data_IF_432944849058
#
_entry.id   IF_432944849058
#
_cell.length_a   1.000
_cell.length_b   1.000
_cell.length_c   1.000
_cell.angle_alpha   90.00
_cell.angle_beta   90.00
_cell.angle_gamma   90.00
#
_symmetry.space_group_name_H-M   'P 1'
#
loop_
_entity.id
_entity.type
_entity.pdbx_description
1 polymer ?
#
# COMPACT_ATOMS: atom_id res chain seq x y z
N UNK A 1 35.70 5.33 14.67
CA UNK A 1 34.34 5.62 14.07
C UNK A 1 34.46 5.15 12.71
N UNK A 2 33.56 3.54 12.61
CA UNK A 2 33.71 2.92 11.83
C UNK A 2 32.25 3.44 10.98
N UNK A 3 32.30 3.64 9.62
CA UNK A 3 30.87 4.21 9.05
C UNK A 3 30.23 3.34 9.02
N UNK A 4 29.10 3.28 9.42
CA UNK A 4 27.67 1.97 9.25
C UNK A 4 27.19 2.38 7.92
N UNK A 5 28.27 1.85 7.13
CA UNK A 5 28.11 1.64 5.50
C UNK A 5 28.05 -0.29 5.48
N UNK A 6 27.25 -0.35 6.48
CA UNK A 6 26.70 -2.14 6.34
C UNK A 6 25.29 -2.14 5.06
N UNK A 7 26.32 -2.42 3.97
CA UNK A 7 25.36 -3.04 2.91
C UNK A 7 23.96 -3.56 3.19
N UNK A 8 23.37 -2.49 3.09
CA UNK A 8 21.82 -2.80 3.02
C UNK A 8 22.00 -2.89 1.34
N UNK A 9 21.63 -4.45 1.10
CA UNK A 9 21.26 -4.87 -0.14
C UNK A 9 20.07 -3.97 -1.26
N UNK A 10 20.61 -4.34 -2.23
CA UNK A 10 19.17 -3.51 -3.11
C UNK A 10 18.03 -4.15 -3.09
N UNK A 11 16.81 -3.63 -2.75
CA UNK A 11 15.68 -4.72 -2.89
C UNK A 11 14.90 -5.41 -3.47
N UNK A 12 15.38 -6.49 -3.41
CA UNK A 12 15.25 -7.48 -4.82
C UNK A 12 13.98 -8.81 -4.44
N UNK A 13 13.03 -8.12 -4.55
CA UNK A 13 11.99 -9.18 -4.19
C UNK A 13 11.56 -10.33 -4.90
N UNK A 14 11.66 -10.27 -6.20
CA UNK A 14 11.55 -11.10 -7.04
C UNK A 14 12.61 -12.97 -6.65
N UNK A 15 13.68 -12.15 -5.96
CA UNK A 15 15.11 -13.57 -5.62
C UNK A 15 14.35 -14.03 -4.64
N UNK A 16 13.50 -13.57 -3.13
CA UNK A 16 12.79 -14.26 -2.72
C UNK A 16 11.80 -15.10 -2.73
N UNK A 17 10.62 -14.19 -4.16
CA UNK A 17 9.53 -15.15 -4.44
C UNK A 17 10.06 -16.60 -5.16
N UNK A 18 11.20 -16.72 -5.29
CA UNK A 18 11.83 -17.71 -6.45
C UNK A 18 12.28 -18.61 -5.31
N UNK A 19 12.26 -18.07 -3.98
CA UNK A 19 13.15 -18.78 -3.14
C UNK A 19 11.73 -20.23 -2.21
N UNK A 20 11.75 -20.89 -2.18
CA UNK A 20 10.53 -21.61 -1.07
C UNK A 20 11.17 -21.23 0.57
N UNK A 21 12.19 -21.31 0.60
CA UNK A 21 13.15 -21.12 1.79
C UNK A 21 12.89 -20.02 2.39
N UNK A 22 12.76 -18.97 1.66
CA UNK A 22 12.38 -17.76 1.81
C UNK A 22 10.92 -16.88 1.83
N UNK A 23 10.21 -17.70 1.27
CA UNK A 23 8.88 -17.70 1.45
C UNK A 23 8.44 -18.27 2.51
N UNK A 24 8.60 -19.37 3.07
CA UNK A 24 8.75 -19.87 4.54
C UNK A 24 9.02 -19.54 5.64
N UNK A 25 10.52 -18.75 5.25
CA UNK A 25 10.71 -17.62 6.69
C UNK A 25 9.40 -16.81 6.95
N UNK A 26 8.76 -15.98 5.67
CA UNK A 26 7.68 -14.80 5.47
C UNK A 26 6.74 -15.86 6.40
N UNK A 27 6.62 -16.43 6.19
CA UNK A 27 5.36 -17.10 6.73
C UNK A 27 5.23 -17.55 8.10
N UNK A 28 6.64 -17.84 8.48
CA UNK A 28 6.50 -18.18 9.53
C UNK A 28 6.50 -17.01 10.47
N UNK A 29 7.36 -16.13 9.91
CA UNK A 29 6.99 -14.56 11.08
C UNK A 29 5.84 -13.89 10.65
N UNK A 30 4.61 -14.36 9.68
CA UNK A 30 3.31 -13.73 10.20
C UNK A 30 2.58 -14.77 11.09
N UNK A 31 2.75 -15.75 10.90
CA UNK A 31 2.16 -16.60 11.59
C UNK A 31 2.44 -16.50 13.24
N UNK A 32 3.62 -16.44 13.15
CA UNK A 32 4.34 -15.40 14.89
C UNK A 32 4.00 -13.63 15.65
N UNK A 33 3.87 -13.55 14.38
CA UNK A 33 3.48 -11.93 14.33
C UNK A 33 2.01 -12.25 14.62
N UNK A 34 0.94 -12.74 14.19
CA UNK A 34 -0.44 -12.87 14.21
C UNK A 34 -0.85 -13.49 15.73
N UNK A 35 -0.06 -14.55 16.16
CA UNK A 35 -0.21 -15.08 17.67
C UNK A 35 0.08 -14.14 18.68
N UNK A 36 1.62 -13.51 18.29
CA UNK A 36 1.52 -12.53 19.31
C UNK A 36 0.51 -10.93 19.34
N UNK A 37 -0.35 -10.83 18.84
CA UNK A 37 -1.09 -9.60 18.53
C UNK A 37 -0.53 -8.54 17.99
N UNK A 38 0.52 -8.34 17.10
CA UNK A 38 1.56 -7.46 16.80
C UNK A 38 0.42 -6.34 15.67
N UNK A 39 0.72 -5.30 16.35
CA UNK A 39 -0.17 -4.02 15.22
C UNK A 39 1.21 -2.70 15.23
N UNK A 40 1.27 -2.44 14.08
CA UNK A 40 2.46 -1.79 13.54
C UNK A 40 1.68 -0.77 12.95
N UNK A 41 0.97 0.50 13.13
CA UNK A 41 0.20 0.98 12.99
C UNK A 41 0.47 2.97 13.11
N UNK A 42 0.53 3.71 12.39
CA UNK A 42 0.84 5.22 12.57
C UNK A 42 2.00 5.09 13.59
N UNK A 43 2.79 4.61 13.54
CA UNK A 43 4.06 4.66 14.27
C UNK A 43 3.79 4.24 16.00
N UNK A 44 2.37 3.66 16.28
CA UNK A 44 2.11 2.64 17.09
C UNK A 44 2.15 1.68 17.02
N UNK A 45 3.10 1.33 18.22
CA UNK A 45 3.54 -0.33 18.21
C UNK A 45 2.44 -0.99 19.07
N UNK A 46 2.13 -2.15 19.05
CA UNK A 46 1.39 -3.10 20.27
C UNK A 46 1.91 -4.23 20.34
N UNK A 47 2.16 -5.27 21.24
CA UNK A 47 2.43 -6.72 21.09
C UNK A 47 1.65 -6.92 22.63
N UNK A 48 1.12 -8.51 22.76
CA UNK A 48 0.73 -8.76 23.58
C UNK A 48 1.05 -9.35 25.17
N UNK A 49 2.34 -9.52 25.11
CA UNK A 49 3.61 -9.91 25.57
C UNK A 49 4.72 -9.19 25.65
N UNK A 50 5.56 -8.86 26.86
CA UNK A 50 6.44 -8.42 26.36
C UNK A 50 7.74 -9.60 26.38
N UNK A 51 7.53 -10.69 26.74
CA UNK A 51 8.70 -11.69 25.98
C UNK A 51 8.11 -11.77 24.48
N UNK A 52 7.78 -11.45 23.88
CA UNK A 52 7.53 -10.87 22.40
C UNK A 52 8.43 -9.72 21.89
N UNK A 53 9.32 -8.82 22.64
CA UNK A 53 9.94 -7.60 22.42
C UNK A 53 10.92 -7.99 21.20
N UNK A 54 11.64 -9.11 21.02
CA UNK A 54 12.72 -9.08 19.82
C UNK A 54 11.67 -9.58 18.67
N UNK A 55 10.48 -10.10 18.78
CA UNK A 55 9.57 -10.70 17.65
C UNK A 55 9.20 -9.60 17.21
N UNK A 56 8.87 -8.12 17.54
CA UNK A 56 8.69 -6.87 17.70
C UNK A 56 10.17 -6.10 16.65
N UNK A 57 11.21 -6.30 17.57
CA UNK A 57 12.14 -5.68 17.07
C UNK A 57 12.96 -6.00 15.45
N UNK A 58 12.14 -7.40 15.68
CA UNK A 58 12.84 -8.14 14.30
C UNK A 58 11.47 -7.72 13.13
N UNK A 59 10.35 -7.70 13.58
CA UNK A 59 9.39 -6.91 12.86
C UNK A 59 9.36 -5.71 11.85
N UNK A 60 9.91 -4.81 12.91
CA UNK A 60 10.43 -3.39 12.89
C UNK A 60 11.73 -3.24 11.75
N UNK A 61 12.32 -4.43 11.89
CA UNK A 61 13.42 -4.42 10.68
C UNK A 61 14.35 -4.06 11.73
N UNK A 62 15.17 -4.40 12.81
CA UNK A 62 15.88 -4.11 13.76
C UNK A 62 16.58 -4.96 13.94
N UNK A 63 17.99 -4.98 14.37
CA UNK A 63 18.85 -6.01 14.64
C UNK A 63 18.75 -6.44 15.93
N UNK A 64 18.35 -7.74 15.51
CA UNK A 64 18.40 -8.68 16.85
C UNK A 64 19.30 -10.14 16.84
N UNK A 65 19.31 -10.93 18.32
CA UNK A 65 20.59 -12.06 18.14
C UNK A 65 19.90 -12.93 16.87
N UNK A 66 20.58 -13.59 16.24
CA UNK A 66 20.62 -14.49 15.43
C UNK A 66 19.70 -15.63 15.57
N UNK A 67 20.33 -16.17 17.25
CA UNK A 67 19.40 -17.42 17.45
C UNK A 67 18.02 -17.11 17.59
N UNK A 68 17.70 -15.82 18.45
CA UNK A 68 16.17 -15.47 18.38
C UNK A 68 15.48 -15.18 16.98
N UNK A 69 16.27 -14.43 16.13
CA UNK A 69 16.09 -14.49 14.26
C UNK A 69 15.51 -15.81 14.10
N UNK A 70 16.09 -16.83 14.13
CA UNK A 70 16.63 -17.87 13.86
C UNK A 70 15.14 -18.70 14.45
N UNK A 71 14.73 -18.75 15.57
CA UNK A 71 13.47 -18.77 16.03
C UNK A 71 12.38 -18.66 15.69
N UNK A 72 11.78 -16.86 15.22
CA UNK A 72 11.23 -16.95 14.70
C UNK A 72 10.86 -17.10 13.42
N UNK A 73 11.89 -17.19 12.40
CA UNK A 73 11.51 -16.97 10.66
C UNK A 73 11.61 -18.66 10.48
N UNK A 74 11.36 -19.77 11.27
CA UNK A 74 11.73 -21.33 11.09
C UNK A 74 13.07 -22.17 11.41
N UNK A 75 13.98 -21.42 11.76
CA UNK A 75 15.01 -21.99 11.70
C UNK A 75 16.24 -21.99 11.20
N UNK A 76 17.58 -22.01 11.05
CA UNK A 76 18.95 -21.43 10.59
C UNK A 76 18.82 -21.63 8.87
N UNK A 77 18.41 -22.30 8.15
CA UNK A 77 18.12 -22.30 7.17
C UNK A 77 17.24 -21.45 6.07
N UNK A 78 15.82 -20.90 6.91
CA UNK A 78 14.96 -19.90 6.62
C UNK A 78 16.00 -18.22 6.69
N UNK A 79 17.16 -18.17 7.59
CA UNK A 79 18.14 -16.95 7.84
C UNK A 79 18.90 -17.24 6.51
N UNK A 80 19.70 -18.51 6.39
CA UNK A 80 20.76 -18.18 5.05
C UNK A 80 19.85 -17.92 3.56
N UNK A 81 18.44 -18.39 3.75
CA UNK A 81 17.48 -17.82 2.77
C UNK A 81 17.25 -16.57 2.38
N UNK A 82 16.93 -15.90 3.49
CA UNK A 82 16.62 -14.41 3.67
C UNK A 82 17.79 -13.56 3.27
N UNK A 83 19.37 -14.02 4.06
CA UNK A 83 20.40 -13.23 3.45
C UNK A 83 20.50 -13.35 1.90
N UNK A 84 20.51 -14.82 1.21
CA UNK A 84 20.69 -14.76 0.04
C UNK A 84 20.29 -14.40 -0.99
N UNK A 85 18.66 -13.79 -0.49
CA UNK A 85 17.79 -13.11 -1.55
C UNK A 85 17.80 -11.81 -1.51
N UNK A 86 18.67 -11.24 -0.37
CA UNK A 86 18.80 -9.82 -0.10
C UNK A 86 17.89 -8.82 0.69
N UNK A 87 16.69 -10.21 1.47
CA UNK A 87 15.55 -10.05 2.48
C UNK A 87 16.42 -9.26 3.56
N UNK A 88 17.73 -10.17 3.81
CA UNK A 88 18.44 -9.66 5.40
C UNK A 88 19.10 -9.49 5.12
N UNK A 89 20.14 -8.78 6.53
CA UNK A 89 21.41 -8.62 6.35
C UNK A 89 21.84 -9.24 8.05
N UNK A 90 23.24 -9.62 8.05
CA UNK A 90 23.77 -10.20 9.21
C UNK A 90 25.22 -8.96 9.33
N UNK A 91 25.37 -8.70 10.59
CA UNK A 91 26.63 -7.67 11.06
C UNK A 91 27.76 -8.70 11.58
N UNK A 92 29.11 -8.32 11.99
CA UNK A 92 29.90 -8.99 12.36
C UNK A 92 29.98 -9.71 14.25
N UNK A 93 28.85 -9.08 14.49
CA UNK A 93 28.62 -8.94 15.83
C UNK A 93 27.91 -10.20 15.89
N UNK A 94 27.32 -10.37 14.74
CA UNK A 94 25.77 -11.94 14.97
C UNK A 94 24.59 -11.10 15.32
N UNK A 95 24.35 -9.94 14.38
CA UNK A 95 23.25 -8.98 15.04
C UNK A 95 22.45 -9.35 13.17
N UNK A 96 21.21 -10.06 13.46
CA UNK A 96 20.25 -10.09 12.05
C UNK A 96 19.62 -9.21 12.16
N UNK A 97 18.95 -8.72 10.63
CA UNK A 97 17.83 -7.82 10.19
C UNK A 97 17.18 -8.05 9.49
N UNK A 98 16.05 -7.25 8.94
CA UNK A 98 15.30 -7.70 8.29
C UNK A 98 15.67 -6.65 7.02
N UNK A 99 15.52 -6.41 5.70
CA UNK A 99 15.63 -5.28 5.24
C UNK A 99 14.65 -4.34 5.03
N UNK A 100 13.50 -4.69 5.50
CA UNK A 100 11.88 -4.37 5.26
C UNK A 100 11.44 -4.11 6.57
N UNK A 101 10.34 -3.90 7.36
CA UNK A 101 9.48 -3.77 8.11
C UNK A 101 8.03 -4.20 8.12
N UNK A 102 7.21 -5.09 8.60
CA UNK A 102 6.08 -5.23 8.85
C UNK A 102 4.88 -4.37 9.54
N UNK A 103 3.89 -4.36 8.38
CA UNK A 103 3.00 -3.35 8.36
C UNK A 103 1.45 -4.29 9.41
N UNK A 104 1.15 -3.65 10.66
CA UNK A 104 0.19 -4.68 10.90
C UNK A 104 -1.14 -3.88 11.66
N UNK A 105 -2.17 -3.55 11.15
CA UNK A 105 -3.57 -3.45 12.17
C UNK A 105 -4.27 -4.74 13.02
N UNK A 106 -3.57 -6.03 13.12
CA UNK A 106 -4.10 -6.38 13.43
C UNK A 106 -4.96 -8.03 13.43
N UNK A 107 -5.30 -7.26 11.74
CA UNK A 107 -6.20 -8.12 10.94
C UNK A 107 -5.20 -8.30 9.21
N UNK A 108 -4.68 -7.68 8.98
CA UNK A 108 -3.42 -7.50 7.69
C UNK A 108 -2.37 -7.41 7.84
N UNK A 109 -1.27 -8.00 7.45
CA UNK A 109 0.05 -7.79 7.45
C UNK A 109 0.19 -6.98 5.95
N UNK A 110 1.28 -6.51 5.83
CA UNK A 110 2.39 -6.49 4.56
C UNK A 110 3.45 -5.83 4.90
N UNK A 111 4.83 -5.88 3.90
CA UNK A 111 5.68 -5.93 3.90
C UNK A 111 6.12 -4.49 3.40
N UNK A 112 6.89 -3.19 4.28
CA UNK A 112 7.22 -2.20 3.88
C UNK A 112 8.58 -2.39 3.52
N UNK A 113 9.67 -2.48 2.08
CA UNK A 113 10.72 -2.41 2.00
C UNK A 113 11.17 -0.84 2.67
N UNK A 114 12.93 -1.27 3.32
CA UNK A 114 13.51 -0.13 3.71
C UNK A 114 14.27 0.67 2.38
N UNK A 115 13.81 2.33 2.45
CA UNK A 115 14.79 3.08 1.11
C UNK A 115 16.22 2.82 1.49
N UNK A 116 17.31 2.76 0.82
CA UNK A 116 18.48 2.84 0.78
C UNK A 116 18.88 4.20 1.38
N UNK A 117 19.10 4.95 2.51
CA UNK A 117 19.35 5.98 2.26
C UNK A 117 20.59 6.72 2.01
N UNK A 118 21.58 5.83 1.73
CA UNK A 118 23.11 6.40 0.65
C UNK A 118 22.57 6.59 -0.67
N UNK A 119 21.69 6.21 -1.60
CA UNK A 119 21.11 6.22 -2.77
C UNK A 119 20.14 7.21 -3.04
N UNK A 120 20.08 7.65 -4.38
CA UNK A 120 18.35 8.47 -4.89
C UNK A 120 17.59 7.57 -5.04
N UNK A 121 16.08 8.02 -3.89
CA UNK A 121 15.40 6.95 -4.02
C UNK A 121 14.85 6.23 -5.00
N UNK A 122 14.46 5.42 -5.51
CA UNK A 122 14.65 4.65 -6.85
C UNK A 122 13.14 4.89 -7.21
N UNK A 123 13.20 5.21 -8.95
CA UNK A 123 11.40 5.95 -9.28
C UNK A 123 10.60 4.83 -8.79
N UNK A 124 10.70 3.59 -9.05
CA UNK A 124 9.75 2.68 -9.00
C UNK A 124 9.58 1.98 -7.02
N UNK A 125 10.08 2.82 -6.40
CA UNK A 125 10.23 2.67 -4.68
C UNK A 125 8.58 2.42 -4.52
N UNK A 126 8.20 1.68 -3.62
CA UNK A 126 6.81 0.82 -3.28
C UNK A 126 6.48 2.01 -1.86
N UNK A 127 5.31 2.43 -1.54
CA UNK A 127 5.14 3.21 -0.67
C UNK A 127 4.06 2.70 0.07
N UNK A 128 4.19 3.23 1.70
CA UNK A 128 2.93 3.09 2.28
C UNK A 128 2.76 4.20 3.74
N UNK A 129 1.71 5.09 3.63
CA UNK A 129 2.04 5.87 4.44
C UNK A 129 0.89 6.14 5.10
N UNK A 130 0.42 7.03 5.63
CA UNK A 130 -0.80 7.70 6.98
C UNK A 130 -2.27 7.57 5.96
N UNK A 131 -2.09 7.26 4.30
CA UNK A 131 -2.87 7.76 4.00
C UNK A 131 -2.91 6.35 2.93
N UNK A 132 -2.77 5.83 3.12
CA UNK A 132 -2.73 4.05 3.08
C UNK A 132 -3.72 3.61 3.91
N UNK A 133 -3.32 3.53 5.49
CA UNK A 133 -4.01 3.07 6.32
C UNK A 133 -5.47 4.28 6.40
N UNK A 134 -5.58 5.46 5.48
CA UNK A 134 -6.91 6.04 5.53
C UNK A 134 -7.78 5.52 4.45
N UNK A 135 -6.94 4.44 3.18
CA UNK A 135 -7.91 3.91 2.55
C UNK A 135 -8.27 2.76 3.27
N UNK A 136 -7.52 2.05 3.89
CA UNK A 136 -7.75 0.78 4.51
C UNK A 136 -8.88 0.82 5.20
N UNK A 137 -8.83 2.71 6.13
CA UNK A 137 -10.46 3.12 7.02
C UNK A 137 -11.33 3.11 6.18
N UNK A 138 -11.26 3.81 5.09
CA UNK A 138 -12.85 3.59 4.41
C UNK A 138 -12.98 2.47 3.80
N UNK A 139 -12.30 1.51 3.23
CA UNK A 139 -12.36 0.19 2.82
C UNK A 139 -13.13 -0.31 3.76
N UNK A 140 -12.77 0.06 5.49
CA UNK A 140 -13.70 -0.93 6.48
C UNK A 140 -14.93 0.05 6.02
N UNK A 141 -15.09 1.05 5.73
CA UNK A 141 -16.28 2.08 6.02
C UNK A 141 -17.60 1.31 4.91
N UNK A 142 -16.84 1.36 3.53
CA UNK A 142 -17.64 1.10 2.48
C UNK A 142 -17.21 -0.08 2.13
N UNK A 143 -16.78 -0.69 2.04
CA UNK A 143 -16.29 -1.97 1.57
C UNK A 143 -16.92 -3.07 2.40
N UNK A 144 -18.47 -3.31 2.09
CA UNK A 144 -19.24 -4.39 2.68
C UNK A 144 -18.86 -5.85 2.41
N UNK A 145 -19.35 -6.72 2.71
CA UNK A 145 -18.78 -7.79 2.51
C UNK A 145 -19.43 -8.78 1.05
N UNK A 146 -18.84 -9.31 0.11
CA UNK A 146 -19.68 -9.27 -1.20
C UNK A 146 -18.27 -10.89 -1.37
N UNK A 147 -18.30 -10.77 -3.04
CA UNK A 147 -17.84 -11.72 -3.91
C UNK A 147 -15.88 -11.56 -4.20
N UNK A 148 -15.88 -10.05 -4.88
CA UNK A 148 -14.91 -9.65 -5.38
C UNK A 148 -14.64 -8.42 -4.87
N UNK A 149 -13.31 -8.31 -4.87
CA UNK A 149 -12.80 -6.66 -4.31
C UNK A 149 -11.52 -6.51 -5.30
N UNK A 150 -11.46 -5.48 -5.47
CA UNK A 150 -9.66 -5.03 -6.44
C UNK A 150 -9.31 -3.81 -5.50
N UNK A 151 -8.12 -3.72 -5.59
CA UNK A 151 -7.24 -2.42 -5.29
C UNK A 151 -6.12 -2.52 -6.12
N UNK A 152 -6.59 -1.37 -6.59
CA UNK A 152 -5.61 -0.81 -7.68
C UNK A 152 -4.57 0.33 -7.05
N UNK A 153 -3.44 0.05 -8.21
CA UNK A 153 -2.08 0.74 -7.40
C UNK A 153 -2.24 0.18 -6.13
N UNK A 154 -1.90 -1.57 -5.67
CA UNK A 154 -1.89 -1.66 -4.10
C UNK A 154 -0.63 -1.40 -3.68
N UNK A 155 0.93 -1.09 -4.38
CA UNK A 155 1.98 -0.91 -3.81
C UNK A 155 1.69 -2.11 -2.75
N UNK A 156 2.49 -1.78 -1.67
CA UNK A 156 2.74 -3.36 -0.42
C UNK A 156 1.47 -3.85 -0.14
N UNK A 157 0.56 -4.08 -0.73
CA UNK A 157 -0.52 -5.09 -0.65
C UNK A 157 -1.97 -4.63 0.16
N UNK A 158 -1.08 -3.98 1.53
CA UNK A 158 -1.65 -3.64 2.84
C UNK A 158 -3.44 -3.42 2.38
N UNK A 159 -4.05 -2.95 1.69
CA UNK A 159 -5.49 -2.56 1.56
C UNK A 159 -6.14 -4.22 1.12
N UNK A 160 -5.21 -4.29 0.06
CA UNK A 160 -5.71 -5.84 -0.63
C UNK A 160 -5.59 -6.84 0.64
N UNK A 161 -4.79 -7.21 1.04
CA UNK A 161 -4.70 -7.60 2.50
C UNK A 161 -5.71 -7.94 3.23
N UNK A 162 -5.93 -6.66 3.64
CA UNK A 162 -7.08 -6.05 4.98
C UNK A 162 -9.16 -7.04 3.71
N UNK A 163 -8.73 -6.58 2.66
CA UNK A 163 -9.95 -7.19 1.83
C UNK A 163 -10.07 -8.46 1.86
N UNK A 164 -8.98 -9.33 2.04
CA UNK A 164 -9.33 -10.65 2.04
C UNK A 164 -10.08 -11.41 3.21
N UNK A 165 -10.63 -10.40 4.32
CA UNK A 165 -11.11 -10.90 5.45
C UNK A 165 -13.02 -10.34 4.75
N UNK A 166 -12.97 -10.11 4.32
CA UNK A 166 -14.50 -9.38 3.89
C UNK A 166 -14.70 -10.04 2.11
N UNK A 167 -13.98 -10.39 1.31
CA UNK A 167 -14.41 -10.67 -0.38
C UNK A 167 -13.36 -12.22 -0.25
N UNK A 168 -14.08 -12.85 -1.29
CA UNK A 168 -13.48 -14.14 -1.38
C UNK A 168 -12.86 -14.26 -2.55
N UNK A 169 -12.54 -13.23 -3.25
CA UNK A 169 -11.59 -12.95 -4.24
C UNK A 169 -11.21 -11.48 -4.01
N UNK A 170 -10.01 -11.36 -4.16
CA UNK A 170 -9.49 -10.10 -4.01
C UNK A 170 -8.46 -10.05 -5.04
N UNK A 171 -8.38 -9.00 -5.84
CA UNK A 171 -7.36 -8.60 -6.93
C UNK A 171 -6.48 -7.49 -6.45
N UNK A 172 -5.11 -7.66 -6.47
CA UNK A 172 -4.44 -6.68 -6.02
C UNK A 172 -3.50 -5.82 -7.58
N UNK A 173 -3.38 -4.85 -7.82
CA UNK A 173 -2.84 -4.84 -9.27
C UNK A 173 -2.08 -3.58 -9.04
N UNK A 174 -1.23 -3.81 -9.87
CA UNK A 174 -0.08 -2.16 -10.16
C UNK A 174 0.63 -2.06 -11.00
N UNK A 175 0.83 -0.96 -11.61
CA UNK A 175 1.91 -0.94 -12.55
C UNK A 175 3.28 -1.18 -12.69
N UNK A 176 3.81 -0.86 -10.94
CA UNK A 176 4.81 -0.99 -10.62
C UNK A 176 5.45 -2.56 -10.34
N UNK A 177 6.23 -3.32 -11.12
CA UNK A 177 6.56 -4.31 -10.85
C UNK A 177 7.29 -4.92 -9.71
N UNK A 178 7.88 -3.95 -9.02
CA UNK A 178 8.45 -4.16 -7.96
C UNK A 178 7.47 -4.20 -6.33
N UNK A 179 6.25 -3.30 -6.89
CA UNK A 179 5.02 -2.95 -5.82
C UNK A 179 4.53 -4.45 -5.51
N UNK A 180 3.81 -4.71 -7.02
CA UNK A 180 3.85 -6.49 -7.36
C UNK A 180 4.42 -7.63 -6.63
N UNK A 181 5.60 -7.42 -6.37
CA UNK A 181 6.02 -8.64 -6.05
C UNK A 181 6.53 -8.26 -4.63
N UNK A 182 6.48 -7.18 -4.00
CA UNK A 182 6.22 -7.07 -2.50
C UNK A 182 5.20 -7.26 -2.49
N UNK A 183 3.51 -6.99 -2.92
CA UNK A 183 2.70 -7.39 -2.52
C UNK A 183 2.48 -8.64 -2.35
N UNK A 184 3.30 -9.46 -3.54
CA UNK A 184 2.71 -11.23 -3.45
C UNK A 184 3.90 -11.60 -2.19
N UNK A 185 5.26 -10.71 -1.42
CA UNK A 185 5.93 -11.15 -0.58
C UNK A 185 5.01 -10.82 0.89
N UNK A 186 4.11 -9.87 1.10
CA UNK A 186 3.25 -9.49 1.71
C UNK A 186 2.10 -10.36 2.05
N UNK A 187 1.49 -10.81 0.75
CA UNK A 187 0.96 -12.13 1.00
C UNK A 187 1.49 -13.66 1.90
N UNK A 188 2.48 -13.59 1.72
CA UNK A 188 3.14 -14.89 2.22
C UNK A 188 2.98 -14.64 3.95
N UNK A 189 3.40 -13.31 4.05
CA UNK A 189 2.52 -13.15 5.85
C UNK A 189 1.28 -13.88 6.57
N UNK A 190 0.33 -13.93 5.39
CA UNK A 190 -1.07 -13.91 5.82
C UNK A 190 -1.48 -15.13 6.08
N UNK A 191 -2.14 -16.00 7.20
CA UNK A 191 -2.50 -17.38 6.94
C UNK A 191 -3.15 -17.84 5.90
N UNK A 192 -2.74 -19.58 5.47
CA UNK A 192 -3.18 -19.88 4.04
C UNK A 192 -4.72 -19.69 4.19
N UNK A 193 -5.72 -19.45 5.08
CA UNK A 193 -7.64 -19.64 4.71
C UNK A 193 -7.49 -18.15 3.88
N UNK A 194 -6.59 -17.06 4.26
CA UNK A 194 -7.34 -16.36 3.14
C UNK A 194 -5.71 -15.99 2.77
N UNK A 195 -4.95 -16.53 2.20
CA UNK A 195 -3.48 -16.04 1.50
C UNK A 195 -4.06 -16.36 0.04
N UNK A 196 -4.82 -17.65 -0.29
CA UNK A 196 -5.43 -18.43 -1.39
C UNK A 196 -6.44 -17.13 -2.00
N UNK A 197 -7.13 -16.05 -1.18
CA UNK A 197 -7.92 -15.30 -1.69
C UNK A 197 -7.61 -14.07 -2.42
N UNK A 198 -6.11 -14.10 -2.13
CA UNK A 198 -5.33 -12.54 -2.74
C UNK A 198 -4.70 -12.93 -4.15
N UNK A 199 -4.61 -12.24 -5.43
CA UNK A 199 -4.47 -12.37 -6.51
C UNK A 199 -3.63 -11.21 -6.98
N UNK A 200 -2.07 -11.40 -7.40
CA UNK A 200 -1.90 -10.39 -7.48
C UNK A 200 -1.21 -10.08 -8.70
N UNK A 201 -1.32 -8.94 -9.48
CA UNK A 201 -1.16 -8.94 -11.47
C UNK A 201 -0.38 -7.67 -11.37
N UNK A 202 0.18 -7.50 -11.94
CA UNK A 202 1.12 -6.18 -12.54
C UNK A 202 0.02 -5.62 -13.91
N UNK A 203 -0.61 -4.68 -13.66
CA UNK A 203 -1.06 -3.99 -14.42
C UNK A 203 -1.23 -2.38 -14.92
N UNK A 204 -1.53 -1.91 -15.49
CA UNK A 204 -1.60 -0.60 -16.07
C UNK A 204 -3.48 -0.48 -15.80
N UNK A 205 -3.81 0.37 -14.71
CA UNK A 205 -5.41 0.55 -13.99
C UNK A 205 -6.06 -1.06 -14.09
N UNK A 206 -6.87 -0.25 -15.11
CA UNK A 206 -7.53 -1.53 -15.51
C UNK A 206 -8.11 -2.26 -16.62
N UNK A 207 -7.08 -2.43 -17.59
CA UNK A 207 -6.29 -2.81 -18.53
C UNK A 207 -6.52 -4.40 -18.68
N UNK A 208 -6.68 -4.60 -19.80
CA UNK A 208 -7.89 -6.39 -19.76
C UNK A 208 -8.78 -7.39 -19.07
N UNK A 209 -9.21 -6.24 -17.35
CA UNK A 209 -10.22 -6.27 -16.47
C UNK A 209 -11.34 -7.06 -17.38
N UNK A 210 -12.08 -7.30 -16.72
CA UNK A 210 -13.46 -7.22 -17.30
C UNK A 210 -13.87 -6.24 -16.59
N UNK A 211 -15.00 -5.24 -17.25
CA UNK A 211 -16.41 -4.48 -17.24
C UNK A 211 -17.06 -5.15 -16.00
N UNK A 212 -17.46 -4.57 -14.72
CA UNK A 212 -18.69 -4.77 -14.69
C UNK A 212 -18.79 -6.52 -13.38
N UNK A 213 -17.45 -6.24 -12.56
CA UNK A 213 -16.67 -7.23 -12.03
C UNK A 213 -16.90 -8.16 -10.96
N UNK A 214 -16.25 -6.29 -10.35
CA UNK A 214 -16.17 -6.41 -8.57
C UNK A 214 -17.45 -5.68 -8.10
N UNK A 215 -17.57 -5.98 -6.60
CA UNK A 215 -18.49 -5.41 -5.99
C UNK A 215 -17.59 -4.57 -5.08
N UNK A 216 -16.02 -4.07 -5.24
CA UNK A 216 -15.66 -3.27 -4.49
C UNK A 216 -14.59 -3.22 -4.81
N UNK A 217 -14.12 -1.67 -5.77
CA UNK A 217 -13.21 -1.12 -5.98
C UNK A 217 -12.26 0.09 -5.34
N UNK A 218 -10.92 -0.10 -4.91
CA UNK A 218 -10.31 1.08 -4.38
C UNK A 218 -9.07 1.15 -4.77
N UNK A 219 -8.93 2.77 -4.23
CA UNK A 219 -7.65 3.33 -5.02
C UNK A 219 -6.95 4.36 -3.97
N UNK A 220 -5.80 4.49 -3.59
CA UNK A 220 -4.63 5.63 -3.17
C UNK A 220 -3.98 5.66 -4.25
N UNK A 221 -4.64 6.87 -5.08
CA UNK A 221 -4.54 7.62 -6.40
C UNK A 221 -3.27 8.18 -6.14
N UNK A 222 -2.08 8.14 -7.25
CA UNK A 222 -1.24 9.40 -7.10
C UNK A 222 -1.68 10.58 -7.38
N UNK A 223 -1.64 11.88 -6.17
CA UNK A 223 -2.46 12.79 -6.87
C UNK A 223 -1.57 14.43 -6.48
N UNK A 224 -0.11 14.25 -6.42
CA UNK A 224 0.91 15.13 -6.44
C UNK A 224 0.89 15.57 -7.89
N UNK A 225 0.95 17.28 -8.38
CA UNK A 225 1.07 17.67 -9.88
C UNK A 225 2.72 17.20 -9.64
N UNK A 226 2.66 17.18 -11.47
CA UNK A 226 4.24 16.75 -11.67
C UNK A 226 5.59 17.94 -11.60
N UNK A 227 5.13 18.80 -11.16
CA UNK A 227 6.19 20.15 -10.52
C UNK A 227 6.64 20.03 -9.30
N UNK A 228 5.80 19.30 -8.65
CA UNK A 228 5.75 19.14 -6.88
C UNK A 228 6.48 17.84 -6.72
N UNK A 229 5.68 16.37 -8.04
CA UNK A 229 6.22 15.55 -7.45
C UNK A 229 7.90 15.07 -7.05
N UNK A 230 8.19 14.61 -6.38
CA UNK A 230 9.24 14.26 -6.05
C UNK A 230 10.37 12.85 -7.06
N UNK A 231 9.44 12.97 -8.32
CA UNK A 231 10.16 12.16 -9.33
C UNK A 231 9.62 10.76 -9.18
N UNK A 232 8.90 10.13 -8.13
CA UNK A 232 8.74 8.88 -7.83
C UNK A 232 7.05 8.13 -8.44
N UNK A 233 6.81 7.19 -8.69
CA UNK A 233 5.85 6.86 -9.50
C UNK A 233 4.53 6.66 -8.96
N UNK A 234 5.26 6.59 -7.58
CA UNK A 234 3.60 6.81 -6.42
C UNK A 234 3.01 7.95 -6.15
N UNK A 235 4.06 8.65 -6.76
CA UNK A 235 3.19 10.20 -6.08
C UNK A 235 2.63 10.92 -7.39
N UNK A 236 3.34 10.84 -8.36
CA UNK A 236 3.07 11.39 -10.14
C UNK A 236 1.33 11.51 -10.53
N UNK A 237 0.62 12.44 -10.11
CA UNK A 237 -1.03 12.48 -10.30
C UNK A 237 -0.75 12.94 -11.68
N UNK A 238 0.19 13.72 -12.59
CA UNK A 238 -0.50 14.32 -14.11
C UNK A 238 0.41 15.79 -13.34
N UNK A 239 -0.07 16.49 -14.91
CA UNK A 239 0.67 17.95 -14.80
C UNK A 239 -0.42 18.36 -13.79
N UNK A 240 -1.64 18.42 -13.68
CA UNK A 240 -2.33 19.08 -12.62
C UNK A 240 -2.41 18.51 -11.32
N UNK A 241 -2.20 17.05 -11.29
CA UNK A 241 -2.11 16.37 -10.05
C UNK A 241 -4.10 15.40 -10.03
N UNK A 242 -4.71 15.62 -11.16
CA UNK A 242 -6.07 15.53 -11.05
C UNK A 242 -5.93 14.49 -12.45
N UNK A 243 -5.07 14.21 -13.59
CA UNK A 243 -5.45 13.79 -14.85
C UNK A 243 -5.41 11.91 -14.45
N UNK A 244 -4.35 11.56 -13.63
CA UNK A 244 -4.52 10.31 -12.85
C UNK A 244 -5.32 9.58 -12.31
N UNK A 245 -5.59 10.53 -10.75
CA UNK A 245 -7.24 10.48 -10.13
C UNK A 245 -8.16 10.23 -10.98
N UNK A 246 -8.27 11.10 -11.79
CA UNK A 246 -9.38 11.02 -13.10
C UNK A 246 -9.28 9.98 -13.98
N UNK A 247 -8.66 9.32 -14.38
CA UNK A 247 -8.47 7.83 -15.35
C UNK A 247 -8.81 6.66 -14.38
N UNK A 248 -8.22 6.52 -12.72
CA UNK A 248 -8.72 5.52 -11.93
C UNK A 248 -9.70 5.83 -12.08
N UNK A 249 -10.84 6.69 -11.58
CA UNK A 249 -12.05 7.23 -10.92
C UNK A 249 -12.99 6.68 -12.58
N UNK A 250 -12.51 6.99 -13.82
CA UNK A 250 -13.17 6.19 -14.67
C UNK A 250 -13.24 5.10 -15.13
N UNK A 251 -11.88 4.06 -15.13
CA UNK A 251 -11.42 2.98 -14.93
C UNK A 251 -12.20 2.14 -14.26
N UNK A 252 -11.90 2.27 -13.13
CA UNK A 252 -12.25 1.75 -11.77
C UNK A 252 -13.94 1.72 -11.40
N UNK A 253 -14.70 3.08 -11.59
CA UNK A 253 -15.96 2.39 -11.96
C UNK A 253 -16.89 1.65 -12.80
N UNK A 254 -16.11 1.67 -14.42
CA UNK A 254 -16.53 1.00 -15.17
C UNK A 254 -16.65 -0.60 -15.00
N UNK A 255 -15.20 -0.45 -13.78
CA UNK A 255 -15.21 -2.44 -13.15
C UNK A 255 -16.33 -2.60 -12.16
N UNK A 256 -16.98 -1.70 -11.48
CA UNK A 256 -18.05 -1.94 -10.45
C UNK A 256 -19.25 -3.32 -11.17
N UNK A 257 -19.94 -3.92 -10.71
CA UNK A 257 -20.87 -4.71 -10.46
C UNK A 257 -22.09 -4.14 -10.32
N UNK A 258 -23.20 -4.51 -10.75
CA UNK A 258 -24.53 -3.62 -10.05
C UNK A 258 -24.22 -3.74 -8.89
N UNK A 259 -25.14 -2.48 -8.00
CA UNK A 259 -24.67 -2.49 -6.59
C UNK A 259 -23.21 -2.63 -6.03
N UNK A 260 -22.23 -2.29 -6.95
CA UNK A 260 -20.76 -2.01 -6.30
C UNK A 260 -20.44 -1.04 -6.27
N UNK A 261 -19.42 -0.62 -4.84
CA UNK A 261 -19.21 0.35 -4.77
C UNK A 261 -17.20 0.61 -4.80
N UNK A 262 -17.28 1.74 -5.53
CA UNK A 262 -15.65 2.81 -5.50
C UNK A 262 -15.22 3.47 -4.95
N UNK A 263 -14.14 3.71 -4.51
CA UNK A 263 -13.62 4.81 -3.25
C UNK A 263 -12.17 4.97 -3.96
N UNK A 264 -11.89 5.98 -4.03
CA UNK A 264 -10.65 7.06 -4.32
C UNK A 264 -10.26 7.83 -3.35
N UNK A 265 -8.91 7.89 -2.86
CA UNK A 265 -8.12 8.66 -2.20
C UNK A 265 -7.76 9.61 -3.43
N UNK A 266 -8.13 11.25 -3.02
CA UNK A 266 -7.72 11.92 -4.23
C UNK A 266 -7.59 13.28 -3.40
N UNK A 267 -7.28 14.47 -4.56
CA UNK A 267 -7.33 15.96 -4.00
C UNK A 267 -8.44 16.48 -4.98
N UNK A 268 -9.51 17.07 -4.04
CA UNK A 268 -10.37 17.99 -4.08
C UNK A 268 -9.67 19.04 -4.64
N UNK A 269 -9.33 19.91 -6.22
CA UNK A 269 -9.05 20.88 -6.23
C UNK A 269 -10.21 21.82 -6.98
N UNK A 270 -10.20 23.20 -6.42
CA UNK A 270 -11.04 24.13 -6.34
C UNK A 270 -10.40 25.57 -7.05
N UNK A 271 -10.68 26.09 -8.24
CA UNK A 271 -9.98 26.84 -8.90
C UNK A 271 -10.83 28.38 -9.48
N UNK A 272 -9.88 29.83 -8.81
CA UNK A 272 -10.67 30.98 -9.25
C UNK A 272 -12.22 31.12 -10.20
N UNK A 273 -12.03 30.42 -10.99
CA UNK A 273 -12.83 30.16 -12.26
C UNK A 273 -14.23 29.62 -11.60
N UNK A 274 -14.17 29.13 -10.72
CA UNK A 274 -15.44 28.43 -10.32
C UNK A 274 -15.00 26.68 -10.30
N UNK A 275 -14.07 26.32 -11.28
CA UNK A 275 -14.26 24.93 -11.68
C UNK A 275 -13.57 23.81 -10.47
N UNK A 276 -13.90 22.41 -10.71
CA UNK A 276 -13.90 21.71 -9.63
C UNK A 276 -13.61 20.39 -11.01
N UNK A 277 -12.62 19.96 -11.17
CA UNK A 277 -12.60 18.48 -12.07
C UNK A 277 -13.37 17.50 -11.27
N UNK A 278 -13.01 17.61 -10.18
CA UNK A 278 -13.27 16.33 -9.44
C UNK A 278 -14.80 16.30 -9.05
N UNK A 279 -15.73 17.39 -9.26
CA UNK A 279 -16.86 17.71 -9.00
C UNK A 279 -17.41 17.34 -10.34
N UNK A 280 -17.29 18.23 -11.14
CA UNK A 280 -17.50 17.96 -12.84
C UNK A 280 -17.41 16.29 -12.84
N UNK A 281 -16.61 15.76 -12.81
CA UNK A 281 -16.44 14.06 -12.77
C UNK A 281 -17.78 13.22 -12.50
N UNK A 282 -17.65 13.75 -11.05
CA UNK A 282 -18.72 12.83 -10.14
C UNK A 282 -20.23 12.97 -10.96
N UNK A 283 -20.77 14.84 -11.50
CA UNK A 283 -21.66 15.41 -12.14
C UNK A 283 -21.92 14.25 -13.11
N UNK A 284 -20.95 14.03 -14.13
CA UNK A 284 -20.94 13.08 -14.93
C UNK A 284 -21.54 12.08 -15.01
N UNK A 285 -21.08 11.25 -13.74
CA UNK A 285 -20.86 10.14 -13.63
C UNK A 285 -22.45 9.79 -12.69
N UNK A 286 -22.97 10.75 -12.16
CA UNK A 286 -24.60 10.70 -12.04
C UNK A 286 -25.41 11.23 -13.02
N UNK A 287 -25.18 11.74 -13.96
CA UNK A 287 -25.63 11.83 -15.37
C UNK A 287 -25.80 10.31 -16.08
N UNK A 288 -24.75 9.45 -15.73
CA UNK A 288 -24.75 7.97 -16.37
C UNK A 288 -25.06 6.84 -15.34
N UNK A 289 -25.93 7.26 -14.47
CA UNK A 289 -26.67 6.48 -13.58
C UNK A 289 -25.94 5.82 -12.37
N UNK A 290 -25.16 6.75 -12.16
CA UNK A 290 -24.20 6.06 -10.61
C UNK A 290 -24.65 7.19 -9.38
N UNK A 291 -24.26 6.85 -7.97
CA UNK A 291 -24.57 7.81 -7.13
C UNK A 291 -23.22 8.34 -6.59
N UNK A 292 -23.20 9.70 -6.24
CA UNK A 292 -22.02 10.09 -6.44
C UNK A 292 -22.00 10.80 -5.00
N UNK A 293 -21.06 10.77 -4.24
CA UNK A 293 -19.92 11.75 -2.91
C UNK A 293 -19.25 11.82 -2.48
N UNK A 294 -18.64 13.26 -1.69
CA UNK A 294 -17.12 13.20 -1.88
C UNK A 294 -17.22 13.69 -0.15
N UNK A 295 -16.39 12.89 0.48
CA UNK A 295 -16.22 12.81 1.54
C UNK A 295 -14.85 13.39 2.28
N UNK A 296 -14.98 14.42 3.28
CA UNK A 296 -13.72 15.06 3.50
C UNK A 296 -12.81 14.28 4.41
N UNK A 297 -11.44 14.08 3.82
CA UNK A 297 -10.93 12.81 4.94
C UNK A 297 -9.53 13.88 5.88
N UNK A 298 -9.55 13.59 7.21
CA UNK A 298 -8.50 14.36 7.91
C UNK A 298 -7.33 14.24 7.22
N UNK A 299 -6.83 15.36 6.65
CA UNK A 299 -5.65 15.62 6.08
C UNK A 299 -4.39 14.95 6.50
N UNK A 300 -3.72 13.67 6.26
CA UNK A 300 -2.80 13.41 7.26
C UNK A 300 -1.35 14.11 7.04
N UNK A 301 -1.34 15.01 5.99
CA UNK A 301 -0.38 15.96 5.76
C UNK A 301 -1.27 17.36 5.46
N UNK A 302 -0.95 18.36 5.99
CA UNK A 302 -1.44 19.96 5.63
C UNK A 302 -1.35 19.90 3.83
N UNK A 303 -2.04 19.99 3.23
CA UNK A 303 -1.66 20.49 1.52
C UNK A 303 -1.76 21.84 2.00
N UNK A 304 -0.68 21.94 2.57
CA UNK A 304 0.30 23.95 2.32
C UNK A 304 0.18 23.83 1.13
N UNK A 305 -0.32 23.91 0.14
CA UNK A 305 0.01 24.34 -1.27
C UNK A 305 -0.87 26.26 -1.38
N UNK A 306 -1.24 26.76 -0.28
CA UNK A 306 -1.43 27.58 -0.49
C UNK A 306 -0.01 28.67 0.69
N UNK A 307 -0.05 27.91 1.69
CA UNK A 307 0.33 28.67 3.08
C UNK A 307 1.85 29.67 2.88
N UNK A 308 3.12 28.77 2.04
CA UNK A 308 3.90 29.44 2.33
C UNK A 308 5.08 30.06 1.17
N UNK A 309 3.78 30.38 0.14
CA UNK A 309 4.33 31.71 -0.60
C UNK A 309 5.65 31.17 -1.63
N UNK A 310 6.11 29.90 -1.31
CA UNK A 310 7.28 29.59 -2.16
C UNK A 310 7.34 28.63 -3.36
N UNK A 311 5.68 27.99 -3.24
CA UNK A 311 5.65 26.83 -4.91
C UNK A 311 4.91 27.71 -5.44
N UNK A 312 5.49 27.52 -6.91
CA UNK A 312 4.38 27.70 -8.24
C UNK A 312 3.41 26.93 -8.17
N UNK A 313 2.26 27.87 -7.40
CA UNK A 313 1.12 27.35 -7.43
C UNK A 313 0.42 27.21 -9.18
N UNK A 314 -0.71 25.98 -9.22
CA UNK A 314 -1.39 26.03 -10.24
C UNK A 314 -1.83 27.19 -10.52
N UNK A 315 -2.12 27.58 -11.78
CA UNK A 315 -2.27 28.78 -12.00
C UNK A 315 -3.85 29.16 -11.51
N UNK A 316 -4.77 29.76 -11.24
CA UNK A 316 -5.61 29.83 -10.34
C UNK A 316 -6.60 28.69 -9.38
N UNK A 317 -5.34 28.45 -8.77
CA UNK A 317 -5.87 27.27 -7.95
C UNK A 317 -6.14 27.63 -6.53
N UNK A 318 -7.35 27.73 -5.83
CA UNK A 318 -7.90 28.50 -4.79
C UNK A 318 -7.91 27.98 -3.67
N UNK A 319 -8.33 26.17 -3.65
CA UNK A 319 -7.84 25.09 -2.83
C UNK A 319 -7.97 23.81 -3.33
N UNK A 320 -7.20 23.26 -2.19
CA UNK A 320 -6.67 21.55 -2.72
C UNK A 320 -7.28 21.15 -1.39
N UNK A 321 -7.83 20.16 -0.99
CA UNK A 321 -8.08 19.33 0.01
C UNK A 321 -8.22 17.91 -0.45
N UNK A 322 -7.67 16.67 0.34
CA UNK A 322 -7.45 15.07 0.35
C UNK A 322 -9.14 15.14 0.81
N UNK A 323 -9.74 13.92 0.25
CA UNK A 323 -10.58 13.57 -0.15
C UNK A 323 -10.97 12.27 -0.36
N UNK A 324 -12.45 11.23 -0.01
CA UNK A 324 -12.45 10.43 -0.48
C UNK A 324 -13.59 10.61 -1.55
N UNK A 325 -13.75 10.19 -2.59
CA UNK A 325 -14.63 10.20 -3.87
C UNK A 325 -15.29 8.75 -3.53
N UNK A 326 -16.66 8.48 -3.19
CA UNK A 326 -17.09 7.64 -3.16
C UNK A 326 -18.15 7.50 -4.38
N UNK A 327 -18.39 6.24 -5.49
CA UNK A 327 -19.07 6.23 -6.37
C UNK A 327 -19.72 4.50 -6.26
N UNK A 328 -21.19 4.70 -6.60
CA UNK A 328 -21.80 3.32 -6.39
C UNK A 328 -22.76 3.88 -7.45
N UNK A 329 -22.42 1.97 -8.12
CA UNK A 329 -23.48 1.57 -9.04
C UNK A 329 -24.82 1.14 -8.38
N UNK A 330 -25.72 1.52 -9.37
CA UNK A 330 -27.41 1.37 -9.60
C UNK A 330 -27.09 -0.45 -9.47
N UNK A 331 -27.99 -0.79 -8.72
CA UNK A 331 -28.10 -2.37 -8.72
C UNK A 331 -28.73 -2.74 -10.04
#
# INVERSE_FOLDING_TARGET
MISDSTLRTKWAPETALNSPSARHAIQELGQQLAHAGFINRFGRLQIDDENNAALAELALGKYTDVTMAARFLGGPQSLVALLETGLATITEERRFSLAFEVLSDGKAMAILPFLDSSTEVPFDSVYAGTDTWLLRDQAWKYGLHGKRAIDLGTGTGLVAAFLTSRYETVVATDINQRATQTAQLSRELLPDSVKSRMHVVTNDVAAGLRPGTFDFVCINSPWVPAHRADGRLYSQGGETGFELPRRFILDGTELLAPGGTFIALCAELSFTDGSNPLRELLDDLEQNGFATFIEPTPAPHPFHAAADGTAETLSGLETARHVTAVVQRNP
#
